data_IF_413940497498
#
_entry.id   IF_413940497498
#
_cell.length_a   1.000
_cell.length_b   1.000
_cell.length_c   1.000
_cell.angle_alpha   90.00
_cell.angle_beta   90.00
_cell.angle_gamma   90.00
#
_symmetry.space_group_name_H-M   'P 1'
#
loop_
_entity.id
_entity.type
_entity.pdbx_description
1 polymer ?
#
# COMPACT_ATOMS: atom_id res chain seq x y z
N UNK A 1 -27.86 3.44 4.58
CA UNK A 1 -27.76 4.11 5.84
C UNK A 1 -25.93 3.86 6.17
N UNK A 2 -25.66 2.94 5.62
CA UNK A 2 -24.16 2.47 6.30
C UNK A 2 -22.99 3.39 5.17
N UNK A 3 -23.16 4.10 4.57
CA UNK A 3 -22.26 5.03 3.55
C UNK A 3 -21.66 6.09 4.16
N UNK A 4 -22.38 6.54 5.35
CA UNK A 4 -22.20 7.73 6.19
C UNK A 4 -20.95 7.82 7.16
N UNK A 5 -20.85 6.31 7.72
CA UNK A 5 -19.62 6.12 8.63
C UNK A 5 -18.58 6.05 7.87
N UNK A 6 -18.24 5.38 7.05
CA UNK A 6 -16.84 4.90 6.47
C UNK A 6 -16.26 6.08 5.61
N UNK A 7 -17.11 7.29 5.50
CA UNK A 7 -16.59 8.47 5.19
C UNK A 7 -16.63 9.71 5.67
N UNK A 8 -17.04 9.25 7.44
CA UNK A 8 -16.67 10.24 8.47
C UNK A 8 -15.25 9.97 9.37
N UNK A 9 -14.91 8.52 8.87
CA UNK A 9 -13.85 7.81 9.56
C UNK A 9 -12.19 8.19 9.06
N UNK A 10 -12.76 8.37 7.60
CA UNK A 10 -11.36 8.41 6.28
C UNK A 10 -11.15 10.09 6.48
N UNK A 11 -12.50 11.20 6.35
CA UNK A 11 -11.98 12.11 6.52
C UNK A 11 -11.07 12.19 8.08
N UNK A 12 -11.50 11.79 9.07
CA UNK A 12 -10.93 12.23 10.39
C UNK A 12 -9.36 11.60 10.73
N UNK A 13 -9.37 10.84 9.27
CA UNK A 13 -8.12 10.31 9.65
C UNK A 13 -7.06 10.67 8.49
N UNK A 14 -7.96 11.67 7.53
CA UNK A 14 -6.69 12.49 6.84
C UNK A 14 -6.55 13.82 7.42
N UNK A 15 -7.44 14.54 8.35
CA UNK A 15 -7.32 15.60 9.25
C UNK A 15 -6.36 15.61 10.11
N UNK A 16 -6.18 13.83 10.54
CA UNK A 16 -4.46 13.73 11.26
C UNK A 16 -3.24 13.80 10.69
N UNK A 17 -3.49 14.32 9.37
CA UNK A 17 -2.27 14.43 8.64
C UNK A 17 -1.86 15.87 8.67
N UNK A 18 -2.23 16.86 9.31
CA UNK A 18 -1.73 18.43 9.27
C UNK A 18 -1.85 18.89 7.65
N UNK A 19 -2.23 18.50 7.08
CA UNK A 19 -2.14 19.02 5.52
C UNK A 19 -3.22 19.49 4.81
N UNK A 20 -4.48 19.80 5.82
CA UNK A 20 -5.73 20.84 5.47
C UNK A 20 -6.14 19.99 4.22
N UNK A 21 -6.52 20.51 2.91
CA UNK A 21 -7.22 20.36 1.62
C UNK A 21 -6.33 19.84 0.49
N UNK A 22 -4.78 20.03 1.20
CA UNK A 22 -3.95 19.47 -0.04
C UNK A 22 -3.68 18.36 0.00
N UNK A 23 -3.89 17.54 -1.22
CA UNK A 23 -3.63 16.10 -1.81
C UNK A 23 -2.43 15.51 -1.51
N UNK A 24 -3.11 14.26 -0.94
CA UNK A 24 -1.96 13.67 0.36
C UNK A 24 -0.82 12.90 -1.08
N UNK A 25 0.38 12.23 -0.78
CA UNK A 25 1.08 11.00 -1.80
C UNK A 25 0.77 9.80 -0.83
N UNK A 26 0.21 9.35 -2.06
CA UNK A 26 0.15 7.60 -1.13
C UNK A 26 0.66 6.73 -2.08
N UNK A 27 1.51 5.82 -1.83
CA UNK A 27 1.94 5.03 -1.81
C UNK A 27 1.13 3.31 -1.98
N UNK A 28 0.73 3.25 -3.32
CA UNK A 28 -0.08 1.75 -3.19
C UNK A 28 0.55 0.71 -3.55
N UNK A 29 0.87 0.10 -2.81
CA UNK A 29 1.89 -1.33 -2.94
C UNK A 29 1.06 -2.91 -3.52
N UNK A 30 1.08 -3.06 -4.59
CA UNK A 30 0.21 -4.00 -5.13
C UNK A 30 0.86 -4.80 -6.62
N UNK A 31 0.58 -5.79 -6.63
CA UNK A 31 1.28 -6.81 -7.58
C UNK A 31 0.25 -6.51 -8.95
N UNK A 32 0.69 -5.43 -9.71
CA UNK A 32 0.03 -5.58 -11.14
C UNK A 32 0.00 -6.94 -12.43
N UNK A 33 1.29 -7.44 -11.87
CA UNK A 33 1.34 -8.71 -12.47
C UNK A 33 0.57 -9.84 -12.05
N UNK A 34 -0.65 -9.48 -11.08
CA UNK A 34 -1.54 -10.96 -10.45
C UNK A 34 -2.85 -10.90 -11.91
N UNK A 35 -2.61 -12.17 -11.93
CA UNK A 35 -3.71 -12.41 -13.05
C UNK A 35 -5.01 -12.48 -12.87
N UNK A 36 -5.94 -12.08 -11.60
CA UNK A 36 -7.01 -12.07 -11.85
C UNK A 36 -7.35 -10.32 -12.08
N UNK A 37 -8.21 -10.04 -12.84
CA UNK A 37 -8.70 -9.03 -13.64
C UNK A 37 -9.41 -8.10 -12.51
N UNK A 38 -9.65 -8.41 -11.28
CA UNK A 38 -10.08 -7.88 -10.34
C UNK A 38 -9.15 -6.69 -9.48
N UNK A 39 -7.77 -7.15 -9.42
CA UNK A 39 -6.73 -6.26 -8.91
C UNK A 39 -6.28 -5.50 -10.02
N UNK A 40 -6.17 -5.43 -11.08
CA UNK A 40 -6.25 -4.10 -11.67
C UNK A 40 -7.65 -3.44 -11.91
N UNK A 41 -8.46 -3.90 -12.18
CA UNK A 41 -9.71 -2.93 -11.70
C UNK A 41 -9.43 -2.15 -10.82
N UNK A 42 -9.20 -2.86 -9.57
CA UNK A 42 -9.10 -2.13 -8.15
C UNK A 42 -7.99 -1.05 -7.74
N UNK A 43 -7.12 -1.33 -8.84
CA UNK A 43 -5.95 -0.40 -8.69
C UNK A 43 -6.31 0.78 -9.65
N UNK A 44 -6.99 0.55 -10.83
CA UNK A 44 -7.38 1.80 -11.65
C UNK A 44 -8.41 2.42 -11.00
N UNK A 45 -9.10 1.86 -10.40
CA UNK A 45 -10.27 2.69 -9.59
C UNK A 45 -9.71 3.40 -8.44
N UNK A 46 -8.96 3.02 -7.91
CA UNK A 46 -8.16 4.13 -7.31
C UNK A 46 -7.67 5.22 -7.71
N UNK A 47 -6.62 4.78 -8.35
CA UNK A 47 -5.88 5.85 -9.64
C UNK A 47 -6.78 6.97 -10.11
N UNK A 48 -7.97 6.26 -10.40
CA UNK A 48 -9.13 7.57 -11.31
C UNK A 48 -9.57 8.22 -10.58
N UNK A 49 -10.18 7.69 -9.87
CA UNK A 49 -11.37 8.26 -8.61
C UNK A 49 -10.63 9.09 -7.53
N UNK A 50 -9.71 9.18 -6.96
CA UNK A 50 -8.87 9.63 -5.91
C UNK A 50 -8.14 10.94 -6.22
N UNK A 51 -8.61 12.01 -5.40
CA UNK A 51 -8.33 13.58 -5.25
C UNK A 51 -6.81 13.15 -5.07
N UNK A 52 -6.55 12.37 -4.55
CA UNK A 52 -4.58 12.43 -4.03
C UNK A 52 -3.88 11.25 -4.95
N UNK A 53 -2.43 12.03 -4.54
CA UNK A 53 -1.23 11.53 -5.64
C UNK A 53 -1.03 10.22 -5.35
N UNK A 54 -1.63 9.11 -6.33
CA UNK A 54 -1.43 7.78 -6.63
C UNK A 54 -0.29 7.52 -6.92
N UNK A 55 0.65 6.53 -6.03
CA UNK A 55 2.30 6.52 -6.63
C UNK A 55 1.71 4.77 -6.73
N UNK A 56 1.80 3.78 -8.12
CA UNK A 56 1.81 2.17 -7.44
C UNK A 56 3.20 1.39 -7.65
N UNK A 57 3.51 0.52 -6.69
CA UNK A 57 4.72 -0.08 -6.59
C UNK A 57 4.44 -1.90 -6.21
N UNK A 58 5.29 -2.29 -7.17
CA UNK A 58 5.53 -3.81 -7.16
C UNK A 58 6.84 -4.36 -5.69
N UNK A 59 6.38 -4.66 -4.62
CA UNK A 59 7.06 -4.39 -3.97
C UNK A 59 8.15 -6.32 -4.19
N UNK A 60 7.66 -6.68 -4.90
CA UNK A 60 7.78 -8.65 -5.32
C UNK A 60 9.34 -8.43 -6.05
N UNK A 61 9.84 -9.01 -5.27
CA UNK A 61 11.29 -9.38 -6.32
C UNK A 61 11.24 -10.22 -7.45
N UNK A 62 11.22 -9.81 -8.51
CA UNK A 62 11.19 -10.30 -10.22
C UNK A 62 12.67 -11.54 -10.47
N UNK A 63 13.57 -10.45 -9.87
CA UNK A 63 15.05 -11.84 -10.44
C UNK A 63 15.56 -12.26 -9.42
N UNK A 64 16.27 -13.04 -10.10
CA UNK A 64 16.89 -13.69 -8.39
C UNK A 64 18.24 -13.17 -7.82
N UNK A 65 18.41 -12.04 -8.29
CA UNK A 65 19.51 -11.49 -8.04
C UNK A 65 18.96 -10.69 -6.94
N UNK A 66 17.63 -10.33 -7.19
CA UNK A 66 17.20 -9.11 -6.09
C UNK A 66 17.01 -9.97 -4.99
N UNK A 67 16.28 -11.54 -5.04
CA UNK A 67 16.16 -12.40 -4.33
C UNK A 67 16.96 -12.21 -3.13
N UNK A 68 18.73 -12.70 -3.76
CA UNK A 68 19.81 -12.92 -3.32
C UNK A 68 20.61 -11.77 -2.44
N UNK A 69 20.23 -10.57 -3.18
CA UNK A 69 20.84 -9.58 -2.61
C UNK A 69 20.08 -8.76 -1.10
N UNK A 70 18.62 -9.40 -0.94
CA UNK A 70 17.69 -8.94 -0.41
C UNK A 70 17.36 -7.27 -0.57
N UNK A 71 17.84 -6.73 -1.97
CA UNK A 71 17.68 -5.52 -2.18
C UNK A 71 15.79 -5.43 -2.45
N UNK A 72 15.41 -4.47 -1.97
CA UNK A 72 13.72 -4.11 -2.10
C UNK A 72 13.55 -3.29 -3.47
N UNK A 73 13.08 -3.75 -4.38
CA UNK A 73 12.34 -2.91 -5.41
C UNK A 73 11.79 -2.33 -4.73
N UNK A 74 11.24 -1.61 -3.66
CA UNK A 74 10.20 -0.23 -3.66
C UNK A 74 10.91 0.41 -2.18
N UNK A 75 11.27 1.42 -1.93
CA UNK A 75 11.51 1.94 -0.66
C UNK A 75 9.68 2.66 -0.44
N UNK A 76 9.87 3.04 0.91
CA UNK A 76 8.94 3.92 0.93
C UNK A 76 8.67 5.84 1.49
N UNK A 77 9.73 5.75 0.27
CA UNK A 77 10.14 7.44 -0.04
C UNK A 77 9.84 7.08 -1.57
N UNK A 78 9.57 9.00 -2.50
CA UNK A 78 9.20 9.75 -3.50
C UNK A 78 10.43 9.69 -4.47
N UNK A 79 10.75 9.96 -5.18
CA UNK A 79 11.32 9.99 -6.07
C UNK A 79 12.44 11.21 -5.96
N UNK A 80 11.93 12.06 -5.34
CA UNK A 80 12.46 12.85 -4.34
C UNK A 80 13.22 12.93 -3.00
N UNK A 81 13.05 12.08 -2.82
CA UNK A 81 13.36 11.19 -1.61
C UNK A 81 12.51 11.63 -0.40
N UNK A 82 11.31 11.89 -0.63
CA UNK A 82 10.23 12.37 0.44
C UNK A 82 8.94 11.23 0.89
N UNK A 83 8.60 11.46 2.41
CA UNK A 83 8.16 10.14 2.59
C UNK A 83 6.37 10.08 1.96
N UNK A 84 6.11 9.30 1.75
CA UNK A 84 4.62 9.26 1.23
C UNK A 84 3.77 9.89 2.49
N UNK A 85 2.46 10.01 2.40
CA UNK A 85 1.58 10.20 3.55
C UNK A 85 1.04 8.98 3.97
N UNK A 86 0.22 8.33 2.99
CA UNK A 86 -0.59 7.35 3.42
C UNK A 86 0.79 6.33 2.56
N UNK A 87 0.43 4.77 2.92
CA UNK A 87 1.15 3.73 2.54
C UNK A 87 -0.35 2.56 2.48
N UNK A 88 -0.80 2.21 1.13
CA UNK A 88 -1.88 1.18 1.29
C UNK A 88 -1.02 0.39 0.64
N UNK A 89 -1.41 -1.15 1.69
CA UNK A 89 -1.03 -2.38 0.90
C UNK A 89 -2.38 -3.47 0.75
N UNK A 90 -2.19 -3.60 -1.14
CA UNK A 90 -3.27 -4.22 -1.38
C UNK A 90 -3.44 -5.89 -1.69
N UNK A 91 -4.70 -6.36 -1.20
CA UNK A 91 -5.05 -7.67 -1.28
C UNK A 91 -3.86 -8.71 -1.99
N UNK A 92 -3.41 -8.59 -2.93
CA UNK A 92 -2.19 -8.91 -4.06
C UNK A 92 -1.03 -9.39 -3.31
N UNK A 93 -0.75 -8.71 -2.26
CA UNK A 93 0.39 -8.18 -1.56
C UNK A 93 0.24 -8.82 -0.16
N UNK A 94 0.60 -10.46 -0.33
CA UNK A 94 0.42 -11.40 1.66
C UNK A 94 1.97 -10.93 2.28
N UNK A 95 0.79 -10.01 3.36
CA UNK A 95 2.47 -9.43 4.36
C UNK A 95 2.60 -10.84 5.07
N UNK A 96 2.51 -11.94 4.95
CA UNK A 96 2.71 -12.77 5.54
C UNK A 96 3.92 -13.45 5.20
N UNK A 97 3.75 -13.41 3.64
CA UNK A 97 4.68 -14.41 2.86
C UNK A 97 6.09 -13.31 2.69
N UNK A 98 7.38 -14.23 2.78
CA UNK A 98 8.11 -13.45 3.02
C UNK A 98 8.72 -12.78 1.74
N UNK A 99 8.84 -13.45 0.66
CA UNK A 99 9.23 -13.32 -0.60
C UNK A 99 8.03 -11.53 -1.19
N UNK A 100 7.19 -11.46 -0.74
CA UNK A 100 6.09 -10.43 -0.92
C UNK A 100 6.58 -9.41 -0.44
N UNK A 101 7.23 -9.53 0.91
CA UNK A 101 7.13 -8.17 1.80
C UNK A 101 8.62 -8.15 2.47
N UNK A 102 9.78 -8.07 1.77
CA UNK A 102 11.40 -8.45 2.17
C UNK A 102 11.22 -8.09 3.58
N UNK A 103 12.09 -8.30 3.92
CA UNK A 103 12.36 -7.97 5.58
C UNK A 103 12.88 -6.24 5.71
N UNK A 104 13.33 -5.72 4.86
CA UNK A 104 13.59 -4.40 4.48
C UNK A 104 12.90 -3.68 4.18
N UNK A 105 11.93 -3.85 3.54
CA UNK A 105 10.12 -3.54 3.45
C UNK A 105 9.82 -3.12 4.87
N UNK A 106 9.91 -4.75 5.29
CA UNK A 106 8.93 -4.85 6.75
C UNK A 106 9.54 -3.94 7.77
N UNK A 107 11.00 -3.49 7.72
CA UNK A 107 11.51 -2.75 9.09
C UNK A 107 10.83 -1.22 8.68
N UNK A 108 10.73 -1.30 7.02
CA UNK A 108 10.82 0.50 6.50
C UNK A 108 9.36 0.79 7.03
N UNK A 109 8.78 -0.24 7.04
CA UNK A 109 6.95 -0.19 7.32
C UNK A 109 6.65 -0.03 8.75
N UNK A 110 7.50 -0.63 9.45
CA UNK A 110 7.48 -0.24 11.42
C UNK A 110 8.00 1.05 11.49
N UNK A 111 8.68 1.81 10.86
CA UNK A 111 9.17 2.92 10.86
C UNK A 111 8.31 3.92 10.17
N UNK A 112 7.71 3.68 9.64
CA UNK A 112 6.86 4.63 8.80
C UNK A 112 6.08 5.36 9.47
N UNK A 113 5.97 6.53 9.91
CA UNK A 113 5.02 7.26 10.75
C UNK A 113 3.78 7.71 10.28
N UNK A 114 3.42 7.87 8.67
CA UNK A 114 2.23 7.86 8.07
C UNK A 114 1.19 7.11 8.20
N UNK A 115 0.17 6.91 7.30
CA UNK A 115 -0.96 6.14 7.68
C UNK A 115 -0.87 4.99 7.12
N UNK A 116 -1.25 3.80 7.72
CA UNK A 116 -1.01 2.51 6.92
C UNK A 116 -2.44 1.73 6.61
N UNK A 117 -2.53 1.48 5.95
CA UNK A 117 -3.54 0.93 5.24
C UNK A 117 -3.58 -0.35 4.45
N UNK A 118 -4.19 -1.33 5.59
CA UNK A 118 -4.16 -2.34 4.31
C UNK A 118 -4.92 -3.29 4.13
N UNK A 119 -5.32 -3.86 2.84
CA UNK A 119 -6.92 -4.48 1.94
C UNK A 119 -6.88 -5.80 2.62
N UNK A 120 -7.15 -6.14 3.15
CA UNK A 120 -7.58 -7.76 3.18
C UNK A 120 -8.94 -8.14 2.44
N UNK A 121 -8.57 -9.16 1.54
CA UNK A 121 -9.50 -10.15 0.79
C UNK A 121 -10.29 -11.47 1.42
N UNK A 122 -9.41 -12.35 1.60
CA UNK A 122 -9.68 -13.90 2.61
C UNK A 122 -9.59 -13.55 4.43
N UNK A 123 -9.88 -13.16 4.74
CA UNK A 123 -9.58 -12.88 6.24
C UNK A 123 -9.41 -13.85 6.88
N UNK A 124 -10.61 -15.01 6.92
CA UNK A 124 -10.72 -16.27 7.27
C UNK A 124 -9.42 -17.42 7.19
N UNK A 125 -8.54 -17.20 5.66
CA UNK A 125 -7.31 -17.85 5.55
C UNK A 125 -5.91 -17.98 6.45
N UNK A 126 -6.12 -16.78 7.52
CA UNK A 126 -5.05 -16.54 8.46
C UNK A 126 -5.34 -16.38 9.41
N UNK A 127 -6.57 -16.37 9.94
CA UNK A 127 -7.21 -15.94 11.51
C UNK A 127 -6.53 -17.10 12.13
N UNK A 128 -6.21 -18.62 12.05
CA UNK A 128 -6.35 -19.44 13.21
C UNK A 128 -4.49 -19.66 13.25
N UNK A 129 -3.73 -18.88 12.82
CA UNK A 129 -2.12 -19.63 12.70
C UNK A 129 -1.56 -18.64 13.79
#
# INVERSE_FOLDING_TARGET
MSENRHTFEMEELISSTGKGDDPLSVLLLANEGYTAGCCADYIRAIRNNSSHEVTVRNPIPTSRLDKLLGRPRVGLKDEQGRDYDVVIIHYSICILIRDYVPRYLRKSLRAFKGIKIQVIQDEYRWVNR
#
